data_IF_779839273497
#
_entry.id   IF_779839273497
#
_cell.length_a   1.000
_cell.length_b   1.000
_cell.length_c   1.000
_cell.angle_alpha   90.00
_cell.angle_beta   90.00
_cell.angle_gamma   90.00
#
_symmetry.space_group_name_H-M   'P 1'
#
loop_
_entity.id
_entity.type
_entity.pdbx_description
1 polymer ?
#
# COMPACT_ATOMS: atom_id res chain seq x y z
N UNK A 1 7.97 19.24 -3.07
CA UNK A 1 7.36 18.53 -2.83
C UNK A 1 6.82 17.42 -4.23
N UNK A 2 7.60 16.29 -4.31
CA UNK A 2 7.09 14.92 -5.68
C UNK A 2 7.45 14.03 -5.84
N UNK A 3 6.92 13.65 -4.06
CA UNK A 3 7.83 11.89 -4.51
C UNK A 3 5.76 10.90 -4.73
N UNK A 4 6.33 9.73 -5.45
CA UNK A 4 5.76 8.78 -6.44
C UNK A 4 5.00 8.23 -4.55
N UNK A 5 4.00 7.81 -4.97
CA UNK A 5 3.25 6.39 -4.05
C UNK A 5 3.16 5.33 -4.71
N UNK A 6 3.87 4.44 -4.40
CA UNK A 6 3.04 2.91 -4.65
C UNK A 6 3.41 1.73 -3.46
N UNK A 7 2.94 0.64 -3.84
CA UNK A 7 2.41 -0.18 -2.95
C UNK A 7 1.74 -1.32 -3.63
N UNK A 8 1.83 -2.59 -3.21
CA UNK A 8 1.10 -3.54 -3.36
C UNK A 8 0.68 -4.36 -2.27
N UNK A 9 -0.31 -4.53 -1.53
CA UNK A 9 -0.27 -5.33 -0.13
C UNK A 9 -0.70 -6.60 -0.20
N UNK A 10 0.16 -7.39 1.02
CA UNK A 10 -0.36 -8.59 0.52
C UNK A 10 -0.29 -8.81 2.38
N UNK A 11 -1.11 -10.47 2.69
CA UNK A 11 -0.68 -10.50 3.96
C UNK A 11 0.61 -11.09 4.15
N UNK A 12 1.35 -11.18 5.38
CA UNK A 12 2.71 -11.75 5.70
C UNK A 12 2.92 -13.29 5.18
N UNK A 13 1.55 -14.04 5.18
CA UNK A 13 1.95 -15.42 4.82
C UNK A 13 1.27 -15.28 2.93
N UNK A 14 1.07 -13.82 2.66
CA UNK A 14 0.18 -13.62 1.26
C UNK A 14 1.62 -14.40 0.07
N UNK A 15 1.14 -14.73 -1.25
CA UNK A 15 1.98 -15.87 -2.48
C UNK A 15 1.59 -14.22 -4.05
N UNK A 16 2.93 -13.65 -3.68
CA UNK A 16 2.57 -12.68 -4.86
C UNK A 16 3.36 -13.15 -6.34
N UNK A 17 3.52 -14.44 -6.26
CA UNK A 17 4.20 -14.79 -7.34
C UNK A 17 3.51 -14.62 -8.63
N UNK A 18 1.90 -14.69 -9.10
CA UNK A 18 1.44 -14.33 -9.79
C UNK A 18 1.68 -12.70 -10.53
N UNK A 19 1.65 -11.89 -9.52
CA UNK A 19 2.13 -10.65 -9.53
C UNK A 19 3.12 -10.33 -9.84
N UNK A 20 4.45 -10.71 -9.43
CA UNK A 20 5.96 -10.56 -9.53
C UNK A 20 5.93 -11.37 -10.95
N UNK A 21 6.01 -12.48 -11.82
CA UNK A 21 5.55 -12.89 -13.11
C UNK A 21 5.48 -12.20 -14.03
N UNK A 22 4.00 -11.24 -13.88
CA UNK A 22 3.82 -10.54 -14.78
C UNK A 22 4.42 -9.18 -14.50
N UNK A 23 4.99 -8.59 -13.61
CA UNK A 23 5.54 -7.35 -13.43
C UNK A 23 7.04 -7.76 -13.94
N UNK A 24 7.79 -8.72 -13.85
CA UNK A 24 9.02 -9.06 -14.25
C UNK A 24 9.26 -8.85 -15.74
N UNK A 25 8.16 -9.45 -16.65
CA UNK A 25 7.84 -9.47 -17.57
C UNK A 25 7.43 -7.96 -18.55
N UNK A 26 6.99 -7.25 -18.00
CA UNK A 26 6.53 -6.28 -18.14
C UNK A 26 7.78 -5.08 -18.58
N UNK A 27 7.32 -4.25 -19.92
CA UNK A 27 8.84 -3.39 -19.82
C UNK A 27 8.93 -2.25 -18.64
N UNK A 28 9.93 -2.23 -18.23
CA UNK A 28 10.23 -0.50 -17.57
C UNK A 28 10.37 0.72 -18.19
N UNK A 29 10.87 1.59 -17.44
CA UNK A 29 10.92 3.30 -18.40
C UNK A 29 11.93 3.18 -19.04
N UNK A 30 12.63 2.68 -19.27
CA UNK A 30 14.05 2.30 -20.15
C UNK A 30 13.81 1.51 -21.54
N UNK A 31 12.24 0.82 -21.68
CA UNK A 31 11.69 -0.04 -22.39
C UNK A 31 12.50 -1.71 -22.55
N UNK A 32 12.96 -1.83 -20.98
CA UNK A 32 12.92 -3.65 -21.31
C UNK A 32 12.81 -4.55 -20.11
N UNK A 33 12.37 -5.29 -20.26
CA UNK A 33 11.99 -6.18 -19.29
C UNK A 33 12.65 -5.56 -18.08
N UNK A 34 11.84 -5.74 -16.68
CA UNK A 34 11.83 -5.04 -15.42
C UNK A 34 12.93 -6.20 -14.80
N UNK A 35 12.46 -7.43 -15.10
CA UNK A 35 13.48 -8.52 -14.62
C UNK A 35 13.31 -8.36 -12.96
N UNK A 36 14.28 -9.45 -12.43
CA UNK A 36 14.25 -9.71 -10.72
C UNK A 36 14.16 -8.03 -10.15
N UNK A 37 14.17 -7.14 -10.56
CA UNK A 37 14.31 -5.53 -9.82
C UNK A 37 13.23 -5.40 -9.19
N UNK A 38 12.97 -5.15 -7.58
CA UNK A 38 12.14 -4.90 -6.81
C UNK A 38 11.09 -3.84 -7.13
N UNK A 39 9.82 -4.10 -6.92
CA UNK A 39 8.82 -3.35 -6.89
C UNK A 39 9.39 -1.62 -6.28
N UNK A 40 9.00 -0.89 -6.66
CA UNK A 40 8.80 0.68 -5.58
C UNK A 40 7.58 0.14 -4.57
N UNK A 41 8.17 0.16 -3.18
CA UNK A 41 7.51 0.22 -2.07
C UNK A 41 7.56 1.31 -1.52
N UNK A 42 6.51 2.64 -1.37
CA UNK A 42 6.54 3.22 -0.08
C UNK A 42 5.24 2.83 0.97
N UNK A 43 5.97 2.99 2.25
CA UNK A 43 5.02 2.51 3.18
C UNK A 43 3.86 3.58 3.31
N UNK A 44 2.69 3.16 3.14
CA UNK A 44 1.49 4.50 3.09
C UNK A 44 1.59 4.66 4.63
N UNK A 45 1.99 3.75 6.06
CA UNK A 45 1.66 4.46 7.35
C UNK A 45 2.65 5.72 7.45
N UNK A 46 4.37 5.50 6.72
CA UNK A 46 5.24 6.46 7.15
C UNK A 46 5.34 7.68 6.33
N UNK A 47 5.15 7.13 4.83
CA UNK A 47 5.35 7.97 3.78
C UNK A 47 7.28 7.74 3.12
N UNK A 48 7.62 7.05 3.65
CA UNK A 48 9.11 6.76 3.15
C UNK A 48 9.10 5.25 2.02
N UNK A 49 9.78 5.23 1.58
CA UNK A 49 10.51 4.09 0.79
C UNK A 49 11.08 2.96 1.99
N UNK A 50 10.79 1.78 1.24
CA UNK A 50 11.49 0.82 1.90
C UNK A 50 11.18 0.35 3.64
N UNK A 51 10.49 1.04 4.29
CA UNK A 51 10.24 1.38 5.67
C UNK A 51 9.47 0.44 6.13
N UNK A 52 9.71 0.48 7.53
CA UNK A 52 8.75 -0.96 8.39
C UNK A 52 7.73 0.36 9.19
N UNK A 53 6.26 -0.12 9.36
CA UNK A 53 6.12 0.52 10.55
C UNK A 53 5.03 -0.57 11.21
N UNK A 54 4.72 -0.59 12.89
CA UNK A 54 3.88 -1.02 13.46
C UNK A 54 2.94 -0.76 12.96
N UNK A 55 1.54 -1.80 13.74
CA UNK A 55 0.01 -1.63 13.58
C UNK A 55 -0.53 -0.24 14.12
N UNK A 56 0.47 0.12 15.70
CA UNK A 56 -0.18 1.33 15.56
C UNK A 56 -0.11 2.71 15.71
N UNK A 57 0.45 2.49 14.21
CA UNK A 57 1.42 3.71 14.20
C UNK A 57 0.13 3.81 12.38
N UNK A 58 -0.54 3.01 12.16
CA UNK A 58 -2.22 2.89 11.33
C UNK A 58 -3.21 3.89 12.08
N UNK A 59 -3.06 5.15 11.36
CA UNK A 59 -4.09 6.10 12.43
C UNK A 59 -5.35 5.83 11.51
N UNK A 60 -5.87 4.61 10.60
CA UNK A 60 -7.22 4.45 10.38
C UNK A 60 -7.20 3.97 9.09
N UNK A 61 -7.21 2.28 8.70
CA UNK A 61 -7.68 1.16 8.27
C UNK A 61 -9.73 2.00 7.88
N UNK A 62 -9.93 1.82 6.61
CA UNK A 62 -11.11 1.90 6.39
C UNK A 62 -12.26 0.84 5.90
N UNK A 63 -12.34 0.31 7.20
CA UNK A 63 -13.40 -1.24 6.90
C UNK A 63 -14.83 -1.03 6.09
N UNK A 64 -14.94 -1.47 5.34
CA UNK A 64 -16.09 -1.41 4.80
C UNK A 64 -17.37 -2.13 4.94
N UNK A 65 -18.14 -1.28 4.56
CA UNK A 65 -19.34 -2.54 5.44
C UNK A 65 -19.90 -3.69 4.21
N UNK A 66 -20.60 -4.32 4.29
CA UNK A 66 -20.90 -5.64 3.33
C UNK A 66 -21.52 -5.08 1.81
N UNK A 67 -21.98 -4.06 1.70
CA UNK A 67 -22.70 -3.86 1.10
C UNK A 67 -22.03 -2.62 0.13
N UNK A 68 -20.93 -2.16 0.98
CA UNK A 68 -19.83 -1.14 -0.11
C UNK A 68 -20.58 0.11 0.32
N UNK A 69 -21.90 0.32 1.16
CA UNK A 69 -22.02 1.52 0.97
C UNK A 69 -21.69 3.05 2.29
N UNK A 70 -20.79 2.52 3.37
CA UNK A 70 -20.63 3.15 4.67
C UNK A 70 -19.13 2.06 4.77
N UNK A 71 -18.55 2.69 5.74
CA UNK A 71 -17.32 1.70 6.37
C UNK A 71 -16.81 2.78 7.47
N UNK A 72 -15.96 1.58 8.58
CA UNK A 72 -15.91 2.46 10.20
C UNK A 72 -14.41 2.91 9.77
N UNK A 73 -13.93 3.82 10.38
CA UNK A 73 -12.43 4.48 10.79
C UNK A 73 -11.92 3.80 11.85
N UNK A 74 -10.83 2.12 11.53
CA UNK A 74 -10.29 1.81 12.74
C UNK A 74 -9.09 1.90 12.57
N UNK A 75 -8.51 2.78 13.58
CA UNK A 75 -6.85 2.82 13.97
C UNK A 75 -6.26 1.09 14.09
N UNK A 76 -5.10 1.11 14.15
CA UNK A 76 -4.56 -0.06 14.93
C UNK A 76 -4.16 -1.28 13.68
N UNK A 77 -5.51 -0.95 12.86
CA UNK A 77 -5.53 -2.37 12.28
C UNK A 77 -4.44 -3.24 11.70
N UNK A 78 -3.93 -2.75 10.60
CA UNK A 78 -2.87 -3.50 10.17
C UNK A 78 -1.37 -2.58 10.50
N UNK A 79 -0.55 -3.38 10.34
CA UNK A 79 0.73 -2.70 9.79
C UNK A 79 1.54 -2.71 8.57
N UNK A 80 2.64 -2.10 7.95
CA UNK A 80 2.99 -1.76 6.43
C UNK A 80 4.75 -2.29 7.34
N UNK A 81 5.00 -3.34 6.43
CA UNK A 81 6.29 -3.53 5.90
C UNK A 81 6.53 -3.82 4.51
N UNK A 82 7.70 -3.18 3.65
CA UNK A 82 8.16 -3.05 2.72
C UNK A 82 9.01 -4.10 2.62
N UNK A 83 8.83 -5.59 1.96
CA UNK A 83 9.81 -6.39 1.92
C UNK A 83 10.72 -6.12 0.40
N UNK A 84 12.12 -7.11 0.39
CA UNK A 84 13.12 -7.07 -0.14
C UNK A 84 12.64 -7.05 -1.85
N UNK A 85 11.10 -8.00 -2.29
CA UNK A 85 10.64 -7.78 -3.50
C UNK A 85 10.10 -6.83 -4.33
N UNK A 86 9.46 -5.58 -2.77
CA UNK A 86 9.15 -4.42 -3.00
C UNK A 86 7.32 -4.55 -2.79
N UNK A 87 7.06 -5.73 -2.11
CA UNK A 87 5.89 -5.93 -1.58
C UNK A 87 5.10 -5.55 -0.43
N UNK A 88 4.11 -5.09 -0.01
CA UNK A 88 3.87 -3.86 1.05
C UNK A 88 3.64 -5.52 2.05
N UNK A 89 3.60 -6.06 2.85
CA UNK A 89 3.20 -6.81 4.07
C UNK A 89 2.72 -6.26 5.06
N UNK A 90 1.50 -6.61 5.20
CA UNK A 90 0.44 -6.47 5.95
C UNK A 90 0.18 -6.77 7.87
N UNK A 91 1.12 -7.81 7.81
CA UNK A 91 1.15 -8.66 9.02
C UNK A 91 -0.35 -9.64 8.92
N UNK A 92 -1.12 -9.84 10.07
CA UNK A 92 -2.21 -10.32 9.70
C UNK A 92 -3.29 -9.96 9.49
N UNK A 93 -4.33 -9.71 8.13
CA UNK A 93 -5.24 -8.69 8.04
C UNK A 93 -6.28 -8.51 8.73
N UNK A 94 -7.46 -7.31 8.82
CA UNK A 94 -8.63 -7.58 9.41
C UNK A 94 -10.01 -8.24 8.38
N UNK A 95 -10.85 -8.38 8.89
CA UNK A 95 -12.09 -8.88 7.95
C UNK A 95 -12.73 -7.43 7.17
N UNK A 96 -11.75 -7.14 5.93
CA UNK A 96 -12.01 -6.31 4.96
C UNK A 96 -12.98 -6.58 3.55
N UNK A 97 -13.71 -7.73 4.02
CA UNK A 97 -14.67 -8.60 2.82
C UNK A 97 -14.33 -9.16 1.51
N UNK A 98 -15.06 -9.65 1.03
CA UNK A 98 -15.08 -10.62 -0.17
C UNK A 98 -14.28 -10.44 -1.10
N UNK A 99 -13.42 -9.48 -1.43
CA UNK A 99 -12.74 -8.44 -2.38
C UNK A 99 -11.10 -8.64 -2.60
N UNK A 100 -11.13 -9.40 -1.28
CA UNK A 100 -9.47 -10.47 -1.17
C UNK A 100 -9.35 -11.34 -1.97
N UNK A 101 -8.49 -10.82 -3.13
CA UNK A 101 -7.79 -11.92 -4.12
C UNK A 101 -6.93 -12.67 -3.99
N UNK A 102 -6.73 -13.69 -5.09
CA UNK A 102 -6.05 -14.81 -4.65
C UNK A 102 -4.69 -14.97 -4.85
N UNK A 103 -3.83 -15.54 -3.62
CA UNK A 103 -2.80 -15.47 -2.74
C UNK A 103 -2.58 -14.48 -1.30
N UNK A 104 -3.60 -14.31 -0.72
CA UNK A 104 -3.91 -13.13 0.43
C UNK A 104 -3.50 -11.42 -0.20
N UNK A 105 -3.93 -11.45 -1.66
CA UNK A 105 -3.71 -10.17 -2.46
C UNK A 105 -4.67 -9.15 -2.03
N UNK A 106 -3.89 -8.06 -1.61
CA UNK A 106 -5.49 -6.84 -0.94
C UNK A 106 -5.65 -5.82 -1.40
N UNK A 107 -4.99 -5.89 -3.03
CA UNK A 107 -5.14 -4.86 -3.66
C UNK A 107 -6.22 -4.38 -3.87
N UNK A 108 -7.55 -4.47 -3.94
CA UNK A 108 -9.02 -4.06 -3.66
C UNK A 108 -8.99 -2.87 -2.83
N UNK A 109 -8.04 -2.80 -1.18
CA UNK A 109 -7.98 -2.54 -0.39
C UNK A 109 -7.01 -2.05 -0.40
N UNK A 110 -5.63 -1.61 -1.31
CA UNK A 110 -4.68 -0.68 -0.93
C UNK A 110 -4.96 0.92 -0.09
N UNK A 111 -5.76 0.94 -0.83
CA UNK A 111 -5.97 2.54 -0.10
C UNK A 111 -6.63 2.42 1.40
N UNK A 112 -8.44 1.42 1.53
CA UNK A 112 -8.62 1.89 2.38
C UNK A 112 -8.36 0.86 3.98
N UNK A 113 -7.26 0.10 3.59
CA UNK A 113 -5.80 -0.23 4.87
C UNK A 113 -5.03 0.64 5.60
N UNK A 114 -5.21 1.33 4.45
CA UNK A 114 -3.74 3.28 5.08
C UNK A 114 -4.78 4.49 5.10
N UNK A 115 -6.27 4.19 4.90
CA UNK A 115 -6.90 5.56 4.47
C UNK A 115 -6.65 6.87 4.95
N UNK A 116 -6.54 6.83 6.66
CA UNK A 116 -6.01 7.89 7.08
C UNK A 116 -5.04 8.49 7.16
N UNK A 117 -3.87 7.57 7.06
CA UNK A 117 -1.84 7.78 6.95
C UNK A 117 -1.82 8.81 5.16
N UNK A 118 -2.76 8.21 4.20
CA UNK A 118 -2.34 8.31 3.00
C UNK A 118 -3.32 9.83 3.15
N UNK A 119 -4.66 10.14 3.45
CA UNK A 119 -5.15 11.50 3.70
C UNK A 119 -4.43 12.32 4.19
N UNK A 120 -3.29 11.98 4.98
CA UNK A 120 -3.02 13.33 5.87
C UNK A 120 -1.13 13.40 5.37
N UNK A 121 -1.01 12.02 4.39
CA UNK A 121 -0.04 12.48 3.45
C UNK A 121 -0.27 12.97 2.62
N UNK A 122 -1.21 13.24 1.26
CA UNK A 122 -1.85 13.74 0.88
C UNK A 122 -1.98 15.91 0.83
N UNK A 123 -2.10 15.48 2.02
CA UNK A 123 -2.59 17.02 2.80
C UNK A 123 -1.40 17.67 2.61
N UNK A 124 -0.35 17.36 3.71
CA UNK A 124 1.05 17.39 3.66
C UNK A 124 1.88 18.22 2.37
N UNK A 125 1.76 16.94 1.56
CA UNK A 125 2.39 16.87 0.54
C UNK A 125 2.22 18.59 -0.79
N UNK A 126 0.64 18.27 -0.56
CA UNK A 126 0.13 19.32 -1.28
C UNK A 126 -0.02 21.18 -0.79
N UNK A 127 0.16 20.81 0.73
CA UNK A 127 0.63 22.19 1.41
C UNK A 127 2.10 22.59 1.39
N UNK A 128 3.30 21.77 1.03
CA UNK A 128 4.60 21.64 1.13
C UNK A 128 4.88 22.12 -0.21
N UNK A 129 4.06 21.66 -1.70
CA UNK A 129 4.06 22.15 -2.63
C UNK A 129 3.82 23.05 -3.31
N UNK A 130 2.76 23.86 -2.46
CA UNK A 130 1.94 25.18 -3.02
C UNK A 130 2.70 26.11 -2.57
N UNK A 131 3.36 25.89 -0.92
CA UNK A 131 4.50 26.94 -0.24
C UNK A 131 5.86 27.06 -1.20
N UNK A 132 6.34 26.34 -2.06
CA UNK A 132 7.46 26.13 -2.21
C UNK A 132 7.05 26.70 -3.81
N UNK A 133 5.87 27.05 -4.36
CA UNK A 133 5.74 27.33 -5.63
C UNK A 133 5.03 28.54 -5.69
N UNK A 134 4.37 29.08 -4.17
CA UNK A 134 3.97 30.58 -4.00
C UNK A 134 4.76 31.77 -4.37
#
# INVERSE_FOLDING_TARGET
SGCILSWASFADDGDPTQLLSRFRASPGFDGEPRGDTPILCVNPITGFQNSTAPADDNKGTLVPSENLASGDLVPGAVGARCDKQGILRIGDPPEMGSAVLPGRNYHVYDIPLFWRNVQEDVVTRVREWAAANS
#
